data_IF_106287906440
#
_entry.id   IF_106287906440
#
_cell.length_a   1.000
_cell.length_b   1.000
_cell.length_c   1.000
_cell.angle_alpha   90.00
_cell.angle_beta   90.00
_cell.angle_gamma   90.00
#
_symmetry.space_group_name_H-M   'P 1'
#
loop_
_entity.id
_entity.type
_entity.pdbx_description
1 polymer ?
#
# COMPACT_ATOMS: atom_id res chain seq x y z
N UNK A 1 -10.40 58.25 -3.02
CA UNK A 1 -10.83 57.01 -2.86
C UNK A 1 -10.53 55.72 -2.29
N UNK A 2 -11.65 55.67 -1.00
CA UNK A 2 -11.22 54.60 -0.08
C UNK A 2 -9.80 53.22 -0.31
N UNK A 3 -8.61 53.36 0.55
CA UNK A 3 -7.84 52.24 0.63
C UNK A 3 -7.81 51.66 1.79
N UNK A 4 -8.82 51.55 2.39
CA UNK A 4 -9.40 50.81 3.65
C UNK A 4 -8.45 49.92 4.50
N UNK A 5 -6.57 49.66 4.58
CA UNK A 5 -5.86 49.25 5.10
C UNK A 5 -6.09 48.49 6.36
N UNK A 6 -7.17 47.88 6.05
CA UNK A 6 -7.64 46.69 7.10
C UNK A 6 -6.48 46.42 7.82
N UNK A 7 -6.23 46.78 9.16
CA UNK A 7 -5.45 46.10 10.55
C UNK A 7 -5.55 45.19 10.62
N UNK A 8 -4.90 44.51 9.84
CA UNK A 8 -5.28 42.73 10.44
C UNK A 8 -4.31 42.69 11.81
N UNK A 9 -5.13 42.51 12.75
CA UNK A 9 -4.71 42.32 13.63
C UNK A 9 -3.74 41.54 14.19
N UNK A 10 -2.64 41.88 14.30
CA UNK A 10 -0.95 40.91 14.89
C UNK A 10 -1.27 39.15 15.25
N UNK A 11 -2.34 39.05 16.16
CA UNK A 11 -3.25 37.97 16.51
C UNK A 11 -3.53 37.03 15.67
N UNK A 12 -4.06 37.46 14.29
CA UNK A 12 -4.19 37.06 13.17
C UNK A 12 -2.90 36.63 12.08
N UNK A 13 -2.00 37.63 12.24
CA UNK A 13 -0.67 37.14 11.66
C UNK A 13 -0.06 36.02 12.49
N UNK A 14 -0.27 36.03 14.00
CA UNK A 14 0.44 34.78 14.70
C UNK A 14 0.22 33.18 14.07
N UNK A 15 -1.47 33.46 14.14
CA UNK A 15 -2.59 32.02 14.01
C UNK A 15 -2.15 31.88 12.21
N UNK A 16 -1.65 32.33 11.56
CA UNK A 16 -1.26 31.59 10.29
C UNK A 16 -0.02 30.81 9.97
N UNK A 17 1.07 30.59 11.12
CA UNK A 17 1.65 29.72 10.63
C UNK A 17 1.26 28.16 11.61
N UNK A 18 0.05 28.96 12.56
CA UNK A 18 -0.45 27.70 12.97
C UNK A 18 -1.59 27.10 12.41
N UNK A 19 -2.33 28.05 11.47
CA UNK A 19 -3.21 27.02 10.54
C UNK A 19 -2.59 26.89 9.43
N UNK A 20 -1.09 27.33 8.87
CA UNK A 20 -0.39 26.48 7.94
C UNK A 20 0.01 25.05 8.30
N UNK A 21 0.46 25.30 9.49
CA UNK A 21 0.85 23.71 10.01
C UNK A 21 -0.15 22.71 10.08
N UNK A 22 -1.33 23.08 10.43
CA UNK A 22 -2.77 22.57 10.70
C UNK A 22 -3.40 22.18 9.22
N UNK A 23 -3.20 23.17 8.06
CA UNK A 23 -3.75 22.39 6.70
C UNK A 23 -2.44 21.33 6.32
N UNK A 24 -1.09 21.77 6.88
CA UNK A 24 -0.48 20.57 6.28
C UNK A 24 -0.38 19.17 7.05
N UNK A 25 -0.80 19.35 8.27
CA UNK A 25 -1.42 18.07 8.84
C UNK A 25 -2.27 17.25 8.67
N UNK A 26 -3.46 17.95 7.94
CA UNK A 26 -4.25 17.61 7.47
C UNK A 26 -4.17 17.49 6.27
N UNK A 27 -3.59 17.41 5.14
CA UNK A 27 -3.15 17.14 3.79
C UNK A 27 -2.05 15.43 4.05
N UNK A 28 -1.28 15.45 5.03
CA UNK A 28 -0.65 14.47 4.98
C UNK A 28 -1.09 13.25 5.96
N UNK A 29 -1.89 14.01 7.06
CA UNK A 29 -2.86 12.37 7.78
C UNK A 29 -3.80 11.47 6.70
N UNK A 30 -4.21 11.65 5.78
CA UNK A 30 -4.22 10.62 5.09
C UNK A 30 -3.10 9.84 4.06
N UNK A 31 -1.81 10.04 3.74
CA UNK A 31 -1.06 9.87 3.55
C UNK A 31 -0.22 8.56 4.42
N UNK A 32 -0.13 8.89 5.69
CA UNK A 32 0.10 8.02 6.96
C UNK A 32 -1.12 6.97 6.89
N UNK A 33 -2.56 7.23 7.29
CA UNK A 33 -3.52 6.18 7.13
C UNK A 33 -3.75 5.13 5.65
N UNK A 34 -2.60 5.84 4.54
CA UNK A 34 -2.61 4.81 3.18
C UNK A 34 -1.66 3.90 3.69
N UNK A 35 -2.58 2.66 4.36
CA UNK A 35 -2.04 1.60 4.43
C UNK A 35 -2.21 0.40 3.61
N UNK A 36 -1.07 -0.10 3.20
CA UNK A 36 -0.79 -1.33 2.14
C UNK A 36 -1.35 -2.52 2.49
N UNK A 37 -2.78 -2.37 2.19
CA UNK A 37 -4.15 -3.84 2.11
C UNK A 37 -3.57 -4.60 1.25
N UNK A 38 -2.18 -4.97 1.15
CA UNK A 38 -1.74 -5.89 -0.20
C UNK A 38 -1.15 -7.03 0.52
N UNK A 39 -1.00 -8.25 0.25
CA UNK A 39 -0.48 -9.74 0.63
C UNK A 39 0.75 -10.51 -0.32
N UNK A 40 1.52 -10.28 -0.93
CA UNK A 40 2.19 -11.14 -1.36
C UNK A 40 2.55 -12.30 -0.51
N UNK A 41 2.27 -13.81 -1.44
CA UNK A 41 2.86 -14.79 -1.28
C UNK A 41 3.93 -15.42 -2.24
N UNK A 42 4.83 -15.68 -1.71
CA UNK A 42 6.11 -16.36 -2.66
C UNK A 42 6.72 -17.81 -2.24
N UNK A 43 7.30 -18.46 -3.65
CA UNK A 43 8.17 -19.49 -2.85
C UNK A 43 9.26 -19.24 -2.50
N UNK A 44 9.57 -19.68 -1.02
CA UNK A 44 10.53 -19.04 -0.82
C UNK A 44 12.11 -20.15 -1.30
N UNK A 45 11.91 -20.98 -2.20
CA UNK A 45 12.57 -21.90 -2.51
C UNK A 45 12.12 -22.53 -4.01
N UNK A 46 13.20 -22.31 -4.94
CA UNK A 46 13.01 -23.27 -6.20
C UNK A 46 12.48 -24.36 -6.23
N UNK A 47 11.33 -24.77 -7.28
CA UNK A 47 10.63 -26.01 -6.66
C UNK A 47 9.52 -26.34 -6.40
N UNK A 48 9.44 -25.18 -5.19
CA UNK A 48 8.18 -25.36 -4.64
C UNK A 48 6.84 -24.50 -5.25
N UNK A 49 5.57 -25.53 -5.48
CA UNK A 49 4.91 -24.83 -6.47
C UNK A 49 3.72 -23.68 -5.45
N UNK A 50 4.03 -22.95 -6.53
CA UNK A 50 2.55 -21.76 -5.55
C UNK A 50 1.18 -22.18 -5.64
N UNK A 51 0.82 -21.60 -4.14
CA UNK A 51 -0.57 -21.71 -3.42
C UNK A 51 -1.49 -21.31 -4.77
N UNK A 52 -2.63 -22.44 -5.47
CA UNK A 52 -3.41 -22.26 -5.69
C UNK A 52 -4.39 -20.65 -5.66
N UNK A 53 -4.40 -19.72 -6.84
CA UNK A 53 -5.27 -18.47 -5.69
C UNK A 53 -6.99 -18.73 -5.76
N UNK A 54 -7.46 -19.43 -6.13
CA UNK A 54 -8.98 -19.95 -5.44
C UNK A 54 -9.05 -20.67 -4.33
N UNK A 55 -7.88 -21.42 -4.01
CA UNK A 55 -7.77 -22.47 -2.98
C UNK A 55 -7.24 -21.35 -1.48
N UNK A 56 -6.68 -20.03 -1.92
CA UNK A 56 -6.57 -19.11 -0.74
C UNK A 56 -7.86 -18.17 -0.61
N UNK A 57 -7.91 -17.41 -1.77
CA UNK A 57 -9.43 -17.00 -1.93
C UNK A 57 -10.66 -18.13 -0.72
N UNK A 58 -11.03 -19.03 -0.67
CA UNK A 58 -11.72 -20.12 0.16
C UNK A 58 -11.48 -19.93 1.08
N UNK A 59 -9.89 -20.19 0.96
CA UNK A 59 -9.72 -20.12 2.83
C UNK A 59 -9.73 -19.03 3.33
N UNK A 60 -9.56 -17.60 2.95
CA UNK A 60 -9.20 -16.60 3.21
C UNK A 60 -11.14 -16.37 3.37
N UNK A 61 -11.85 -16.45 2.75
CA UNK A 61 -13.84 -16.56 2.80
C UNK A 61 -13.95 -17.42 4.11
N UNK A 62 -13.63 -18.37 3.80
CA UNK A 62 -14.12 -19.23 5.23
C UNK A 62 -13.67 -18.79 6.73
N UNK A 63 -12.93 -17.69 6.79
CA UNK A 63 -12.35 -16.93 7.78
C UNK A 63 -13.30 -15.44 8.14
N UNK A 64 -13.94 -15.19 7.20
CA UNK A 64 -14.71 -14.38 6.71
C UNK A 64 -13.69 -12.88 6.38
N UNK A 65 -12.60 -13.56 5.89
CA UNK A 65 -11.75 -11.97 5.41
C UNK A 65 -12.26 -11.76 3.92
N UNK A 66 -12.36 -10.80 3.67
CA UNK A 66 -12.92 -10.41 2.17
C UNK A 66 -11.80 -9.83 1.09
N UNK A 67 -11.66 -10.49 0.31
CA UNK A 67 -10.70 -9.98 -0.61
C UNK A 67 -11.07 -9.34 -2.12
N UNK A 68 -10.22 -7.91 -1.97
CA UNK A 68 -10.49 -7.08 -2.97
C UNK A 68 -10.23 -7.53 -4.31
N UNK A 69 -9.04 -8.07 -4.75
CA UNK A 69 -8.43 -8.75 -5.47
C UNK A 69 -7.19 -9.80 -5.55
N UNK A 70 -7.28 -11.16 -6.64
CA UNK A 70 -6.35 -11.70 -6.42
C UNK A 70 -5.43 -11.70 -7.83
N UNK A 71 -4.25 -11.67 -7.60
CA UNK A 71 -3.57 -11.11 -8.73
C UNK A 71 -2.22 -12.58 -9.05
N UNK A 72 -2.27 -13.84 -10.02
CA UNK A 72 -0.98 -14.45 -9.29
C UNK A 72 -0.16 -13.68 -10.73
N UNK A 73 1.50 -13.94 -9.94
CA UNK A 73 2.34 -13.50 -10.72
C UNK A 73 3.37 -14.50 -10.75
N UNK A 74 4.20 -14.08 -11.75
CA UNK A 74 5.29 -15.41 -12.41
C UNK A 74 5.78 -16.59 -10.85
N UNK A 75 6.26 -15.67 -9.84
CA UNK A 75 6.70 -16.90 -8.72
C UNK A 75 5.66 -16.08 -7.42
N UNK A 76 5.14 -15.22 -7.62
CA UNK A 76 4.05 -14.92 -6.40
C UNK A 76 2.67 -14.65 -7.05
N UNK A 77 1.82 -14.68 -5.65
CA UNK A 77 0.53 -14.59 -5.53
C UNK A 77 0.46 -13.32 -4.61
N UNK A 78 -0.09 -11.76 -5.16
CA UNK A 78 -0.90 -10.82 -4.78
C UNK A 78 -2.40 -10.73 -4.10
N UNK A 79 -2.58 -10.52 -3.38
CA UNK A 79 -3.81 -10.33 -2.63
C UNK A 79 -3.97 -9.11 -2.19
N UNK A 80 -5.19 -8.20 -2.73
CA UNK A 80 -5.27 -7.46 -2.14
C UNK A 80 -7.05 -7.18 -1.55
N UNK A 81 -6.85 -6.48 -0.27
CA UNK A 81 -7.82 -5.51 0.61
C UNK A 81 -8.50 -4.96 0.39
N UNK A 82 -9.55 -4.55 1.27
CA UNK A 82 -10.32 -3.02 1.23
C UNK A 82 -9.77 -2.72 2.48
N UNK A 83 -9.16 -3.61 3.89
CA UNK A 83 -8.61 -2.91 5.21
C UNK A 83 -7.75 -3.49 5.07
N UNK A 84 -6.62 -2.75 6.04
CA UNK A 84 -5.57 -3.34 6.56
C UNK A 84 -5.98 -3.94 7.70
N UNK A 85 -7.30 -4.19 8.56
CA UNK A 85 -7.14 -4.95 9.18
C UNK A 85 -7.63 -6.67 8.63
N UNK A 86 -8.02 -6.71 7.95
CA UNK A 86 -8.32 -7.83 6.99
C UNK A 86 -7.30 -8.28 6.29
N UNK A 87 -6.48 -7.17 5.69
CA UNK A 87 -5.05 -7.80 5.55
C UNK A 87 -3.88 -8.59 6.43
N UNK A 88 -3.87 -8.03 7.70
CA UNK A 88 -3.53 -8.39 9.26
C UNK A 88 -3.93 -9.84 9.19
N UNK A 89 -5.34 -9.75 9.43
CA UNK A 89 -6.13 -11.32 9.57
C UNK A 89 -5.56 -12.08 8.68
N UNK A 90 -5.84 -11.56 7.49
CA UNK A 90 -5.54 -12.85 6.12
C UNK A 90 -4.03 -13.44 6.53
N UNK A 91 -2.76 -12.64 6.73
CA UNK A 91 -1.40 -12.67 6.68
C UNK A 91 -1.18 -13.97 8.33
N UNK A 92 -1.74 -13.21 9.17
CA UNK A 92 -1.85 -14.53 10.03
C UNK A 92 -2.09 -15.99 9.69
N UNK A 93 -3.43 -16.19 9.37
CA UNK A 93 -4.05 -17.25 8.66
C UNK A 93 -3.60 -17.38 7.92
N UNK A 94 -2.91 -17.06 6.74
CA UNK A 94 -2.07 -18.04 5.41
C UNK A 94 -0.38 -18.17 6.59
N UNK A 95 0.57 -17.55 7.49
CA UNK A 95 1.25 -17.88 8.01
C UNK A 95 0.74 -19.42 8.69
N UNK A 96 0.19 -19.41 9.32
CA UNK A 96 -0.56 -20.98 9.98
C UNK A 96 -0.67 -21.94 9.01
N UNK A 97 -1.45 -21.25 7.60
CA UNK A 97 -1.80 -22.39 6.98
C UNK A 97 -0.29 -22.96 6.11
N UNK A 98 -0.36 -22.14 6.41
CA UNK A 98 1.57 -22.13 4.99
C UNK A 98 2.79 -22.35 5.14
N UNK A 99 3.20 -23.02 6.68
CA UNK A 99 4.11 -23.01 7.90
C UNK A 99 5.60 -23.10 6.56
N UNK A 100 5.20 -24.42 5.11
CA UNK A 100 6.64 -24.71 5.07
C UNK A 100 6.91 -24.05 3.58
N UNK A 101 8.03 -23.37 3.09
CA UNK A 101 7.97 -23.04 1.59
C UNK A 101 7.70 -21.86 1.45
N UNK A 102 6.83 -21.34 1.88
CA UNK A 102 6.04 -19.97 1.58
C UNK A 102 6.82 -18.54 2.51
N UNK A 103 7.25 -17.51 2.03
CA UNK A 103 7.46 -16.13 2.12
C UNK A 103 5.93 -15.69 2.45
N UNK A 104 5.39 -14.82 3.11
CA UNK A 104 4.39 -13.89 3.41
C UNK A 104 4.84 -12.71 3.58
N UNK A 105 4.85 -11.81 2.83
CA UNK A 105 5.06 -10.37 3.01
C UNK A 105 3.85 -9.45 2.56
N UNK A 106 4.03 -8.46 3.60
CA UNK A 106 2.90 -6.98 2.73
C UNK A 106 3.96 -6.72 1.42
N UNK A 107 2.59 -5.98 0.63
CA UNK A 107 3.36 -5.84 -0.44
C UNK A 107 3.10 -4.34 -0.27
N UNK A 108 3.82 -3.65 -0.45
CA UNK A 108 4.16 -2.25 -0.62
C UNK A 108 3.98 -2.01 -2.39
N UNK A 109 2.80 -1.07 -2.08
CA UNK A 109 2.42 -0.34 -4.05
C UNK A 109 3.20 0.14 -4.10
N UNK A 110 4.43 0.27 -4.65
CA UNK A 110 5.64 1.44 -4.97
C UNK A 110 5.42 0.98 -6.33
N UNK A 111 4.54 0.89 -7.01
CA UNK A 111 3.91 0.83 -8.32
C UNK A 111 4.73 2.30 -8.68
N UNK A 112 4.38 3.00 -7.57
CA UNK A 112 4.86 4.82 -8.05
C UNK A 112 6.62 4.94 -7.97
N UNK A 113 7.46 3.57 -7.53
CA UNK A 113 9.32 4.23 -7.71
C UNK A 113 9.62 3.05 -8.97
N UNK A 114 8.40 2.38 -9.17
CA UNK A 114 8.84 0.72 -10.04
C UNK A 114 8.86 1.42 -11.54
N UNK A 115 7.78 2.42 -11.61
CA UNK A 115 7.62 3.27 -12.79
C UNK A 115 8.92 4.15 -13.41
N UNK A 116 9.71 4.48 -12.23
CA UNK A 116 10.72 5.31 -12.67
C UNK A 116 11.84 4.92 -12.76
N UNK A 117 11.72 3.46 -12.32
CA UNK A 117 13.23 2.56 -12.33
C UNK A 117 12.97 2.13 -13.90
N UNK A 118 11.60 2.07 -14.83
CA UNK A 118 11.84 1.29 -15.69
C UNK A 118 12.21 2.64 -17.06
N UNK A 119 11.62 4.03 -17.07
CA UNK A 119 12.17 5.01 -17.33
C UNK A 119 13.54 5.18 -17.22
N UNK A 120 14.31 4.75 -16.55
CA UNK A 120 15.91 5.09 -15.99
C UNK A 120 16.75 4.29 -17.24
N UNK A 121 15.79 3.03 -17.66
CA UNK A 121 16.86 1.78 -18.24
C UNK A 121 16.61 1.72 -19.49
N UNK A 122 16.27 2.41 -20.35
CA UNK A 122 16.61 2.29 -22.17
C UNK A 122 17.72 3.01 -22.54
N UNK A 123 19.17 2.53 -22.46
CA UNK A 123 20.11 2.38 -23.24
C UNK A 123 19.69 1.96 -24.80
N UNK A 124 19.44 3.03 -25.39
CA UNK A 124 19.38 2.71 -27.35
C UNK A 124 20.38 1.79 -27.74
N UNK A 125 20.70 1.09 -27.89
CA UNK A 125 21.51 0.29 -28.31
C UNK A 125 21.45 0.44 -29.89
N UNK A 126 22.21 1.40 -30.28
CA UNK A 126 22.06 1.84 -32.07
C UNK A 126 23.27 0.93 -32.21
N UNK A 127 23.66 -0.22 -33.18
CA UNK A 127 24.45 -0.97 -33.85
C UNK A 127 25.44 -0.06 -34.83
#
# INVERSE_FOLDING_TARGET
MMSGLMKLPTRLLRLLPLMAIALLALVLMPSLFRSENALQIRASRQGISLPDGFYVYQTLNAQGIQIKSITPEQNALIIKFDSMEQSAAAEKVLRKLLPYGFDIARHDNNDAANWINRISLRPQSVG
#
